data_IF_493028122489
#
_entry.id   IF_493028122489
#
_cell.length_a   1.000
_cell.length_b   1.000
_cell.length_c   1.000
_cell.angle_alpha   90.00
_cell.angle_beta   90.00
_cell.angle_gamma   90.00
#
_symmetry.space_group_name_H-M   'P 1'
#
loop_
_entity.id
_entity.type
_entity.pdbx_description
1 polymer ?
#
# COMPACT_ATOMS: atom_id res chain seq x y z
N UNK A 1 -1.93 17.59 5.13
CA UNK A 1 -3.09 18.19 4.96
C UNK A 1 -3.94 16.80 4.69
N UNK A 2 -4.68 16.51 5.32
CA UNK A 2 -5.39 14.92 5.08
C UNK A 2 -7.14 14.64 4.53
N UNK A 3 -7.54 16.05 4.13
CA UNK A 3 -8.82 16.15 3.53
C UNK A 3 -9.38 15.77 2.00
N UNK A 4 -9.68 14.54 2.45
CA UNK A 4 -9.94 13.72 0.95
C UNK A 4 -10.55 14.75 0.17
N UNK A 5 -11.55 15.39 0.06
CA UNK A 5 -12.26 16.48 -0.63
C UNK A 5 -11.82 17.39 -1.28
N UNK A 6 -10.74 18.44 -0.63
CA UNK A 6 -10.21 19.18 -0.98
C UNK A 6 -9.17 18.39 -1.80
N UNK A 7 -8.66 17.58 -1.52
CA UNK A 7 -7.44 16.57 -2.52
C UNK A 7 -8.39 16.62 -3.70
N UNK A 8 -9.46 15.83 -3.69
CA UNK A 8 -9.93 15.47 -5.25
C UNK A 8 -10.35 17.02 -5.56
N UNK A 9 -10.96 17.91 -5.12
CA UNK A 9 -11.07 18.94 -6.04
C UNK A 9 -9.71 19.99 -6.47
N UNK A 10 -8.37 19.47 -6.20
CA UNK A 10 -7.54 19.73 -6.66
C UNK A 10 -7.04 19.17 -7.90
N UNK A 11 -7.94 18.19 -7.77
CA UNK A 11 -7.27 16.73 -8.85
C UNK A 11 -7.85 17.46 -10.08
N UNK A 12 -8.20 18.65 -10.38
CA UNK A 12 -9.33 18.93 -11.40
C UNK A 12 -10.70 18.18 -11.61
N UNK A 13 -11.00 18.10 -10.56
CA UNK A 13 -12.44 17.41 -10.62
C UNK A 13 -12.83 16.56 -11.87
N UNK A 14 -11.27 15.83 -11.66
CA UNK A 14 -11.17 14.55 -12.65
C UNK A 14 -12.50 13.56 -11.99
N UNK A 15 -12.82 12.77 -13.32
CA UNK A 15 -13.14 11.32 -12.47
C UNK A 15 -12.71 10.53 -10.74
N UNK A 16 -13.20 10.16 -10.13
CA UNK A 16 -12.92 9.47 -9.17
C UNK A 16 -11.92 8.60 -9.91
N UNK A 17 -11.13 8.23 -8.86
CA UNK A 17 -10.36 7.05 -9.30
C UNK A 17 -10.20 6.22 -7.66
N UNK A 18 -10.52 5.36 -8.10
CA UNK A 18 -11.16 4.33 -6.86
C UNK A 18 -9.47 4.14 -6.16
N UNK A 19 -8.77 3.94 -6.36
CA UNK A 19 -7.53 3.37 -6.45
C UNK A 19 -6.78 5.03 -5.46
N UNK A 20 -6.66 6.36 -6.23
CA UNK A 20 -6.69 7.52 -5.60
C UNK A 20 -7.52 7.87 -4.13
N UNK A 21 -8.48 7.22 -3.82
CA UNK A 21 -9.46 7.44 -2.72
C UNK A 21 -9.00 6.32 -1.90
N UNK A 22 -8.50 5.45 -2.26
CA UNK A 22 -8.29 4.28 -1.79
C UNK A 22 -6.98 4.73 -0.60
N UNK A 23 -5.90 4.90 -1.20
CA UNK A 23 -5.06 5.22 -0.61
C UNK A 23 -4.94 6.57 0.29
N UNK A 24 -5.75 7.56 0.03
CA UNK A 24 -6.00 8.22 0.85
C UNK A 24 -6.64 8.08 1.77
N UNK A 25 -7.75 6.88 2.25
CA UNK A 25 -8.17 6.76 2.93
C UNK A 25 -7.11 5.95 3.95
N UNK A 26 -6.50 4.94 3.59
CA UNK A 26 -5.09 4.20 4.02
C UNK A 26 -4.77 4.99 5.00
N UNK A 27 -3.54 6.22 3.91
CA UNK A 27 -3.08 6.87 4.53
C UNK A 27 -3.54 7.72 5.99
N UNK A 28 -4.96 8.61 5.47
CA UNK A 28 -5.58 8.89 6.85
C UNK A 28 -5.69 7.91 8.15
N UNK A 29 -5.96 6.41 7.37
CA UNK A 29 -5.96 5.94 8.81
C UNK A 29 -4.69 5.76 9.51
N UNK A 30 -3.74 5.57 8.85
CA UNK A 30 -2.55 5.47 9.58
C UNK A 30 -1.83 6.57 10.19
N UNK A 31 -2.30 7.91 9.87
CA UNK A 31 -1.97 9.09 10.43
C UNK A 31 -2.84 9.03 11.86
N UNK A 32 -4.26 8.83 11.49
CA UNK A 32 -4.85 9.12 12.73
C UNK A 32 -4.12 8.09 13.85
N UNK A 33 -3.81 7.08 13.44
CA UNK A 33 -3.15 6.23 14.42
C UNK A 33 -1.81 6.77 15.16
N UNK A 34 -1.55 7.63 14.45
CA UNK A 34 0.05 7.90 15.19
C UNK A 34 1.12 7.65 14.74
N UNK A 35 1.34 6.51 13.69
CA UNK A 35 2.18 6.20 12.90
C UNK A 35 3.02 7.15 12.17
N UNK A 36 3.97 7.36 11.79
CA UNK A 36 4.74 7.76 11.13
C UNK A 36 5.08 7.53 9.53
N UNK A 37 4.35 7.97 8.44
CA UNK A 37 4.04 7.47 7.18
C UNK A 37 5.10 8.24 6.06
N UNK A 38 5.46 7.54 5.31
CA UNK A 38 6.42 7.76 4.53
C UNK A 38 6.62 6.84 2.64
N UNK A 39 6.62 7.82 1.64
CA UNK A 39 6.42 7.02 0.64
C UNK A 39 8.16 6.06 0.25
N UNK A 40 7.98 5.01 0.19
CA UNK A 40 9.11 4.23 -0.28
C UNK A 40 9.40 4.43 -1.78
N UNK A 41 10.86 4.01 -1.95
CA UNK A 41 11.58 4.20 -3.23
C UNK A 41 12.73 2.82 -3.20
N UNK A 42 12.07 1.75 -4.22
CA UNK A 42 13.47 0.85 -4.21
C UNK A 42 13.51 0.70 -5.60
N UNK A 43 15.13 0.55 -5.87
CA UNK A 43 15.91 0.36 -6.93
C UNK A 43 15.67 -1.51 -7.91
N UNK A 44 15.20 -1.44 -9.08
CA UNK A 44 15.28 -2.34 -10.12
C UNK A 44 16.18 -2.13 -11.30
N UNK A 45 17.23 -3.18 -11.47
CA UNK A 45 18.17 -2.85 -12.54
C UNK A 45 17.46 -4.20 -13.53
N UNK A 46 17.06 -3.83 -14.77
CA UNK A 46 16.28 -4.59 -15.52
C UNK A 46 17.15 -4.25 -17.06
N UNK A 47 18.32 -4.99 -17.82
CA UNK A 47 18.78 -4.50 -18.85
C UNK A 47 19.76 -3.54 -18.78
N UNK A 48 20.38 -3.24 -17.66
CA UNK A 48 21.25 -3.02 -17.06
C UNK A 48 20.95 -1.05 -17.04
N UNK A 49 19.20 -0.69 -16.78
CA UNK A 49 19.19 0.42 -17.03
C UNK A 49 17.85 0.18 -15.72
N UNK A 50 18.37 1.79 -14.75
CA UNK A 50 17.85 1.47 -13.21
C UNK A 50 16.72 1.71 -13.01
N UNK A 51 15.76 1.00 -12.96
CA UNK A 51 14.27 1.28 -12.75
C UNK A 51 13.80 1.63 -11.08
N UNK A 52 13.05 2.62 -10.69
CA UNK A 52 12.94 3.20 -9.32
C UNK A 52 11.29 2.86 -9.51
N UNK A 53 10.91 2.40 -7.91
CA UNK A 53 9.53 1.81 -8.09
C UNK A 53 9.37 1.98 -6.68
N UNK A 54 7.80 2.87 -6.34
CA UNK A 54 8.11 2.85 -5.17
C UNK A 54 6.79 2.02 -4.46
N UNK A 55 6.70 2.26 -3.37
CA UNK A 55 5.94 1.59 -2.06
C UNK A 55 5.10 2.30 -1.98
N UNK A 56 4.06 2.41 -1.65
CA UNK A 56 2.67 3.27 -1.63
C UNK A 56 3.03 3.86 0.07
N UNK A 57 2.89 3.14 0.87
CA UNK A 57 3.47 3.93 2.50
C UNK A 57 4.94 2.85 3.44
N UNK A 58 5.37 3.04 3.95
CA UNK A 58 6.62 3.14 4.61
C UNK A 58 5.65 3.39 5.95
N UNK A 59 5.40 2.47 7.03
CA UNK A 59 5.06 2.48 8.18
C UNK A 59 5.94 2.60 9.58
N UNK A 60 6.55 3.47 10.38
CA UNK A 60 7.21 3.45 11.54
C UNK A 60 6.10 4.06 12.58
N UNK A 61 6.74 2.81 13.30
CA UNK A 61 6.34 2.46 15.15
C UNK A 61 7.20 2.48 15.92
N UNK A 62 8.47 3.70 16.38
CA UNK A 62 9.47 3.39 16.97
C UNK A 62 10.20 2.74 16.20
N UNK A 63 10.89 1.45 16.37
CA UNK A 63 11.98 0.90 15.63
C UNK A 63 11.38 -0.49 14.92
N UNK A 64 9.62 -0.04 15.24
CA UNK A 64 9.08 -1.01 14.42
C UNK A 64 8.80 -0.80 12.61
N UNK A 65 8.99 -1.73 11.67
CA UNK A 65 8.68 -0.71 10.21
C UNK A 65 8.03 -1.91 9.33
N UNK A 66 7.19 -1.62 9.43
CA UNK A 66 6.15 -2.24 7.84
C UNK A 66 5.78 -1.30 6.39
N UNK A 67 5.48 -1.96 5.68
CA UNK A 67 5.15 -2.10 4.19
C UNK A 67 4.19 -2.18 3.98
N UNK A 68 3.21 -0.93 3.13
CA UNK A 68 1.83 -1.40 2.84
C UNK A 68 2.08 -0.75 1.32
N UNK A 69 1.51 -1.89 0.67
CA UNK A 69 0.94 -1.26 -1.03
C UNK A 69 -0.63 -1.59 -0.57
N UNK A 70 -0.96 -0.26 -1.75
CA UNK A 70 -2.44 -0.02 -1.68
C UNK A 70 -2.80 -0.98 -3.36
N UNK A 71 -3.93 -1.94 -2.87
CA UNK A 71 -4.45 -1.99 -4.48
C UNK A 71 -5.68 -2.47 -4.37
N UNK A 72 -6.35 -1.53 -5.42
CA UNK A 72 -7.87 -1.75 -5.20
C UNK A 72 -8.20 -2.75 -5.58
N UNK A 73 -7.54 -3.37 -7.19
CA UNK A 73 -8.05 -4.50 -7.64
C UNK A 73 -6.84 -5.47 -8.26
N UNK A 74 -6.36 -6.58 -7.92
CA UNK A 74 -5.68 -7.50 -8.30
C UNK A 74 -5.97 -8.51 -9.45
N UNK A 75 -6.69 -8.11 -10.57
CA UNK A 75 -7.35 -9.11 -11.23
C UNK A 75 -7.06 -10.00 -12.37
N UNK A 76 -5.88 -9.68 -12.89
CA UNK A 76 -4.76 -9.97 -14.27
C UNK A 76 -3.30 -10.12 -13.20
N UNK A 77 -2.82 -11.33 -13.67
CA UNK A 77 -1.63 -11.77 -12.94
C UNK A 77 -0.41 -10.67 -13.19
N UNK A 78 -0.82 -9.81 -14.75
CA UNK A 78 0.06 -8.88 -14.54
C UNK A 78 -0.06 -7.62 -13.81
N UNK A 79 -1.27 -7.03 -13.10
CA UNK A 79 -1.27 -5.86 -12.07
C UNK A 79 -0.93 -6.94 -10.91
N UNK A 80 -1.18 -8.35 -10.50
CA UNK A 80 -0.54 -8.96 -9.33
C UNK A 80 1.01 -8.61 -9.16
N UNK A 81 1.63 -8.83 -9.87
CA UNK A 81 3.34 -8.81 -10.35
C UNK A 81 3.76 -7.64 -10.06
N UNK A 82 2.98 -6.75 -11.08
CA UNK A 82 3.59 -4.87 -10.96
C UNK A 82 3.06 -4.74 -9.62
N UNK A 83 1.95 -4.48 -9.09
CA UNK A 83 1.62 -4.28 -7.37
C UNK A 83 2.63 -4.79 -6.23
N UNK A 84 3.31 -6.19 -6.66
CA UNK A 84 3.74 -6.38 -5.55
C UNK A 84 5.54 -6.40 -5.86
N UNK A 85 5.80 -6.29 -7.17
CA UNK A 85 7.26 -6.32 -7.13
C UNK A 85 7.95 -5.24 -6.45
N UNK A 86 7.28 -3.99 -6.12
CA UNK A 86 8.20 -3.11 -4.90
C UNK A 86 8.63 -3.76 -3.73
N UNK A 87 6.95 -4.44 -3.25
CA UNK A 87 7.70 -5.26 -2.08
C UNK A 87 8.55 -6.07 -1.96
N UNK A 88 8.89 -6.50 -3.35
CA UNK A 88 10.14 -8.15 -3.21
C UNK A 88 11.25 -7.42 -3.40
N UNK A 89 11.35 -6.31 -3.72
CA UNK A 89 12.70 -5.58 -3.70
C UNK A 89 13.37 -5.21 -2.65
N UNK A 90 12.84 -5.05 -1.35
CA UNK A 90 12.71 -4.29 -0.14
C UNK A 90 14.24 -4.82 0.37
N UNK A 91 14.52 -6.19 0.01
CA UNK A 91 15.67 -6.44 0.52
C UNK A 91 15.84 -7.06 2.18
N UNK A 92 14.35 -6.81 2.76
CA UNK A 92 14.74 -7.12 3.88
C UNK A 92 13.23 -8.02 4.41
N UNK A 93 13.34 -8.33 5.88
CA UNK A 93 12.32 -9.07 6.56
C UNK A 93 11.45 -8.49 7.39
N UNK A 94 11.15 -7.41 7.22
CA UNK A 94 9.88 -6.13 7.29
C UNK A 94 8.82 -6.39 7.17
N UNK A 95 7.60 -6.78 7.51
CA UNK A 95 6.68 -7.07 7.38
C UNK A 95 6.00 -6.51 6.12
N UNK A 96 5.48 -7.06 5.06
CA UNK A 96 4.71 -6.49 3.83
C UNK A 96 3.34 -7.02 3.93
N UNK A 97 2.47 -5.53 3.56
CA UNK A 97 1.00 -5.73 3.61
C UNK A 97 0.39 -5.48 2.14
N UNK A 98 -0.30 -6.16 1.72
CA UNK A 98 -1.00 -5.62 0.75
C UNK A 98 -2.62 -5.52 1.01
N UNK A 99 -3.13 -4.29 0.59
CA UNK A 99 -4.33 -3.91 1.40
C UNK A 99 -5.50 -3.99 0.00
N UNK A 100 -6.50 -4.51 0.07
CA UNK A 100 -7.49 -4.55 -1.20
C UNK A 100 -8.50 -4.66 -1.00
N UNK A 101 -9.30 -4.37 -1.99
CA UNK A 101 -10.51 -4.48 -1.99
C UNK A 101 -11.42 -5.55 -2.68
N UNK A 102 -10.68 -6.69 -3.29
CA UNK A 102 -11.33 -7.57 -4.30
C UNK A 102 -11.15 -9.05 -3.51
N UNK A 103 -11.20 -8.65 -1.78
CA UNK A 103 -10.79 -10.40 -1.48
C UNK A 103 -11.52 -10.55 -0.45
N UNK A 104 -12.23 -11.49 -0.03
CA UNK A 104 -13.18 -11.75 0.47
C UNK A 104 -12.68 -11.81 1.92
N UNK A 105 -11.20 -12.75 2.41
CA UNK A 105 -10.56 -13.52 3.52
C UNK A 105 -9.19 -12.93 2.99
N UNK A 106 -8.73 -12.56 4.32
CA UNK A 106 -6.96 -11.81 4.31
C UNK A 106 -6.77 -13.15 4.47
N UNK A 107 -5.46 -13.22 4.20
CA UNK A 107 -4.42 -14.39 3.83
C UNK A 107 -2.73 -14.21 3.79
N UNK A 108 -1.87 -14.88 3.57
CA UNK A 108 -0.69 -14.74 2.99
C UNK A 108 -0.41 -15.12 1.89
N UNK A 109 0.34 -14.67 1.02
CA UNK A 109 0.74 -15.44 -0.23
C UNK A 109 2.24 -16.00 -0.05
N UNK A 110 1.88 -16.73 -1.28
CA UNK A 110 3.61 -17.79 -1.45
C UNK A 110 4.82 -16.59 -1.08
N UNK A 111 4.81 -15.30 -1.18
CA UNK A 111 6.05 -14.98 -0.66
C UNK A 111 5.68 -14.28 0.65
N UNK A 112 5.22 -14.43 1.16
CA UNK A 112 5.08 -13.97 2.69
C UNK A 112 4.23 -12.95 3.22
N UNK A 113 3.59 -11.72 1.61
CA UNK A 113 3.02 -11.04 2.08
C UNK A 113 1.68 -10.72 2.50
N UNK A 114 1.19 -10.49 3.67
CA UNK A 114 0.00 -10.41 3.81
C UNK A 114 -1.01 -9.59 3.16
N UNK A 115 -2.01 -10.28 2.68
CA UNK A 115 -2.71 -9.69 1.95
C UNK A 115 -4.36 -9.22 2.70
N UNK A 116 -4.80 -8.33 2.97
CA UNK A 116 -5.65 -7.30 3.85
C UNK A 116 -6.65 -6.92 3.24
N UNK A 117 -8.18 -7.23 3.37
CA UNK A 117 -9.12 -6.37 3.19
C UNK A 117 -9.13 -5.20 3.70
N UNK A 118 -9.77 -4.10 3.00
CA UNK A 118 -9.58 -2.63 3.38
C UNK A 118 -10.57 -2.30 4.75
N UNK A 119 -11.96 -3.04 4.57
CA UNK A 119 -12.84 -3.03 5.47
C UNK A 119 -12.46 -3.87 6.87
N UNK A 120 -11.50 -4.62 7.05
CA UNK A 120 -11.00 -5.36 8.19
C UNK A 120 -9.78 -4.36 8.77
N UNK A 121 -8.91 -3.82 7.71
CA UNK A 121 -7.95 -2.69 7.91
C UNK A 121 -8.84 -1.57 8.96
N UNK A 122 -9.65 -0.83 8.30
CA UNK A 122 -10.39 0.31 9.08
C UNK A 122 -10.74 -0.20 10.19
N UNK A 123 -11.82 -1.22 10.04
CA UNK A 123 -12.32 -2.15 11.64
C UNK A 123 -11.40 -1.87 12.95
N UNK A 124 -10.20 -2.44 12.56
CA UNK A 124 -8.78 -2.39 13.39
C UNK A 124 -8.97 -3.83 13.60
N UNK A 125 -9.54 -4.93 13.01
CA UNK A 125 -9.85 -6.08 12.82
C UNK A 125 -8.02 -7.19 12.41
N UNK A 126 -7.25 -6.49 12.13
CA UNK A 126 -6.10 -7.07 11.99
C UNK A 126 -5.22 -6.30 12.60
N UNK A 127 -3.69 -6.33 13.16
CA UNK A 127 -2.72 -6.52 13.70
C UNK A 127 -1.86 -5.95 12.82
N UNK A 128 -1.08 -4.61 12.53
CA UNK A 128 -0.09 -4.21 11.44
C UNK A 128 1.04 -4.66 11.78
N UNK A 129 1.40 -4.65 12.94
CA UNK A 129 3.07 -4.65 13.74
C UNK A 129 2.79 -6.45 13.96
#
# INVERSE_FOLDING_TARGET
YTDLGLRNARLNYRQYDPGHIMENIIYNELVKRGYSVDVGVVAERKNDVRIQREIDFVVNDGDRRIYIQSAYQMDTEQKTEAELQSLKLTGDFFKKIVIRMDIPHNFYDNNGFFHCNLIDFLLGATTLF
#
